data_IF_485062260618
#
_entry.id   IF_485062260618
#
_cell.length_a   1.000
_cell.length_b   1.000
_cell.length_c   1.000
_cell.angle_alpha   90.00
_cell.angle_beta   90.00
_cell.angle_gamma   90.00
#
_symmetry.space_group_name_H-M   'P 1'
#
loop_
_entity.id
_entity.type
_entity.pdbx_description
1 polymer ?
#
# COMPACT_ATOMS: atom_id res chain seq x y z
N UNK A 1 20.69 -6.71 -4.06
CA UNK A 1 19.14 -6.97 -3.06
C UNK A 1 19.03 -8.35 -3.86
N UNK A 2 18.44 -9.40 -2.86
CA UNK A 2 17.98 -10.95 -3.31
C UNK A 2 16.71 -10.61 -3.32
N UNK A 3 15.78 -11.83 -3.57
CA UNK A 3 14.14 -11.91 -3.72
C UNK A 3 14.39 -12.97 -3.13
N UNK A 4 13.76 -12.74 -1.72
CA UNK A 4 13.86 -13.37 -0.45
C UNK A 4 12.37 -14.24 -0.44
N UNK A 5 11.10 -13.77 -0.72
CA UNK A 5 10.04 -14.15 -0.15
C UNK A 5 8.72 -13.98 -1.06
N UNK A 6 7.96 -14.72 -2.19
CA UNK A 6 6.75 -14.59 -2.33
C UNK A 6 6.01 -15.39 -1.60
N UNK A 7 4.99 -14.62 -0.91
CA UNK A 7 3.44 -14.88 -0.03
C UNK A 7 2.53 -14.81 -0.78
N UNK A 8 2.25 -15.51 -2.03
CA UNK A 8 0.83 -15.25 -2.62
C UNK A 8 -0.66 -15.95 -1.82
N UNK A 9 -1.19 -15.11 -1.15
CA UNK A 9 -2.22 -15.45 -0.19
C UNK A 9 -3.68 -15.61 -1.33
N UNK A 10 -4.03 -16.01 -1.58
CA UNK A 10 -5.85 -16.28 -2.12
C UNK A 10 -6.58 -16.00 -0.63
N UNK A 11 -7.40 -14.01 -1.29
CA UNK A 11 -7.70 -13.14 -0.91
C UNK A 11 -9.23 -13.97 0.11
N UNK A 12 -9.54 -15.52 -0.80
CA UNK A 12 -10.37 -16.16 -0.85
C UNK A 12 -10.01 -17.51 0.14
N UNK A 13 -8.14 -17.46 0.42
CA UNK A 13 -8.00 -18.16 1.43
C UNK A 13 -8.11 -17.99 2.74
N UNK A 14 -8.39 -16.61 2.92
CA UNK A 14 -7.76 -16.35 4.06
C UNK A 14 -9.19 -16.75 5.30
N UNK A 15 -8.85 -17.12 6.53
CA UNK A 15 -9.59 -17.45 7.51
C UNK A 15 -10.38 -15.95 7.97
N UNK A 16 -10.41 -15.38 7.29
CA UNK A 16 -10.81 -13.43 8.22
C UNK A 16 -12.00 -12.85 7.25
N UNK A 17 -12.65 -13.67 5.97
CA UNK A 17 -13.24 -13.54 4.73
C UNK A 17 -13.87 -14.69 4.37
N UNK A 18 -14.91 -15.04 3.35
CA UNK A 18 -15.59 -15.77 2.27
C UNK A 18 -14.89 -16.04 1.11
N UNK A 19 -14.53 -17.37 0.50
CA UNK A 19 -13.91 -17.53 -0.66
C UNK A 19 -14.55 -17.51 -1.69
N UNK A 20 -14.09 -16.84 -3.08
CA UNK A 20 -14.30 -17.21 -4.56
C UNK A 20 -13.01 -18.08 -5.20
N UNK A 21 -13.41 -18.41 -6.85
CA UNK A 21 -12.53 -19.07 -7.41
C UNK A 21 -11.83 -18.13 -8.25
N UNK A 22 -10.35 -19.13 -8.58
CA UNK A 22 -9.35 -18.83 -9.62
C UNK A 22 -7.76 -18.58 -9.56
N UNK A 23 -7.05 -19.41 -9.52
CA UNK A 23 -5.69 -20.31 -10.50
C UNK A 23 -4.41 -19.58 -9.57
N UNK A 24 -2.94 -19.82 -9.58
CA UNK A 24 -1.97 -19.89 -9.10
C UNK A 24 -0.66 -19.80 -8.69
N UNK A 25 -0.12 -20.33 -7.77
CA UNK A 25 1.20 -20.74 -7.50
C UNK A 25 2.38 -20.13 -7.86
N UNK A 26 3.97 -20.74 -7.25
CA UNK A 26 4.95 -20.83 -6.04
C UNK A 26 6.20 -20.75 -6.02
N UNK A 27 7.26 -20.64 -5.31
CA UNK A 27 8.71 -21.10 -5.47
C UNK A 27 9.48 -20.41 -3.78
N UNK A 28 10.42 -21.02 -3.27
CA UNK A 28 11.11 -20.51 -2.27
C UNK A 28 12.61 -20.74 -2.66
N UNK A 29 13.54 -19.69 -1.62
CA UNK A 29 15.27 -19.86 -1.27
C UNK A 29 15.36 -19.24 -0.45
N UNK A 30 17.24 -19.68 -0.07
CA UNK A 30 17.23 -19.23 1.29
C UNK A 30 18.22 -17.32 1.57
N UNK A 31 18.79 -17.09 2.39
CA UNK A 31 18.79 -15.74 2.70
C UNK A 31 20.47 -15.79 3.38
N UNK A 32 21.79 -14.14 3.07
CA UNK A 32 22.40 -13.87 3.56
C UNK A 32 22.85 -13.38 4.18
N UNK A 33 21.81 -12.32 3.99
CA UNK A 33 22.05 -10.56 4.90
C UNK A 33 20.79 -10.38 5.92
N UNK A 34 21.23 -9.10 6.50
CA UNK A 34 20.31 -8.90 7.29
C UNK A 34 19.41 -7.75 7.58
N UNK A 35 19.45 -6.81 6.46
CA UNK A 35 18.14 -6.20 5.57
C UNK A 35 17.42 -6.94 4.96
N UNK A 36 16.15 -6.36 4.73
CA UNK A 36 15.27 -6.63 3.79
C UNK A 36 14.27 -5.53 3.31
N UNK A 37 13.47 -5.88 2.57
CA UNK A 37 12.04 -4.66 2.29
C UNK A 37 11.17 -5.85 1.64
N UNK A 38 10.27 -5.84 2.47
CA UNK A 38 8.85 -6.14 1.65
C UNK A 38 8.19 -5.23 0.73
N UNK A 39 7.70 -6.11 -0.42
CA UNK A 39 7.52 -5.47 -1.72
C UNK A 39 5.99 -6.60 -2.01
N UNK A 40 4.60 -6.23 -2.21
CA UNK A 40 3.80 -6.65 -2.23
C UNK A 40 2.92 -5.79 -3.27
N UNK A 41 2.27 -6.47 -4.70
CA UNK A 41 1.76 -6.07 -5.73
C UNK A 41 0.24 -6.88 -5.97
N UNK A 42 -0.51 -5.75 -6.61
CA UNK A 42 -1.92 -6.34 -6.39
C UNK A 42 -2.79 -5.44 -7.33
N UNK A 43 -4.47 -6.48 -7.68
CA UNK A 43 -5.15 -5.58 -8.89
C UNK A 43 -6.73 -6.32 -7.83
N UNK A 44 -6.55 -4.77 -7.12
CA UNK A 44 -8.07 -4.45 -6.89
C UNK A 44 -9.38 -4.93 -7.29
N UNK A 45 -10.50 -5.24 -6.74
CA UNK A 45 -11.45 -5.56 -7.46
C UNK A 45 -12.17 -4.21 -8.40
N UNK A 46 -11.71 -4.32 -10.04
CA UNK A 46 -12.52 -3.52 -10.45
C UNK A 46 -13.80 -2.46 -10.82
N UNK A 47 -14.70 -3.63 -10.55
CA UNK A 47 -15.88 -2.78 -10.77
C UNK A 47 -16.28 -1.47 -9.75
N UNK A 48 -16.41 -0.80 -10.04
CA UNK A 48 -16.45 0.85 -9.57
C UNK A 48 -17.77 0.97 -7.97
N UNK A 49 -18.98 0.28 -8.22
CA UNK A 49 -19.53 0.22 -7.09
C UNK A 49 -19.39 -0.65 -5.99
N UNK A 50 -18.19 -1.88 -6.14
CA UNK A 50 -17.85 -2.42 -5.14
C UNK A 50 -16.97 -2.13 -4.46
N UNK A 51 -17.32 -1.26 -3.87
CA UNK A 51 -16.54 -0.17 -2.48
C UNK A 51 -16.23 -1.38 -1.73
N UNK A 52 -16.90 -1.90 -0.76
CA UNK A 52 -17.18 -3.03 0.25
C UNK A 52 -16.17 -4.05 0.05
N UNK A 53 -16.03 -4.47 -1.38
CA UNK A 53 -15.13 -5.34 -1.98
C UNK A 53 -13.69 -5.11 -1.36
N UNK A 54 -13.65 -3.80 -2.63
CA UNK A 54 -12.16 -3.10 -2.27
C UNK A 54 -11.61 -2.84 -0.63
N UNK A 55 -12.71 -2.67 -0.36
CA UNK A 55 -12.55 -2.39 1.42
C UNK A 55 -11.95 -3.94 1.74
N UNK A 56 -12.35 -4.25 1.93
CA UNK A 56 -12.36 -6.44 2.36
C UNK A 56 -10.80 -6.84 1.85
N UNK A 57 -10.83 -6.39 0.24
CA UNK A 57 -9.17 -6.57 -0.26
C UNK A 57 -8.61 -5.72 0.75
N UNK A 58 -8.31 -4.45 0.66
CA UNK A 58 -7.11 -3.96 1.67
C UNK A 58 -7.19 -4.57 3.31
N UNK A 59 -8.05 -4.54 3.97
CA UNK A 59 -7.98 -5.71 5.20
C UNK A 59 -7.04 -6.50 5.22
N UNK A 60 -7.50 -7.63 4.16
CA UNK A 60 -6.86 -8.68 4.08
C UNK A 60 -5.17 -8.81 3.57
N UNK A 61 -5.18 -7.73 2.42
CA UNK A 61 -3.94 -7.41 2.34
C UNK A 61 -2.71 -6.65 3.21
N UNK A 62 -3.46 -5.65 4.08
CA UNK A 62 -2.89 -5.14 5.12
C UNK A 62 -2.71 -6.37 6.08
N UNK A 63 -3.37 -6.60 6.72
CA UNK A 63 -3.20 -8.21 7.71
C UNK A 63 -2.22 -8.95 6.93
N UNK A 64 -2.46 -9.62 6.30
CA UNK A 64 -1.11 -11.02 5.85
C UNK A 64 -0.26 -9.88 5.66
N UNK A 65 0.14 -8.80 5.26
CA UNK A 65 1.61 -7.98 4.83
C UNK A 65 2.03 -8.22 6.53
N UNK A 66 1.45 -7.24 7.36
CA UNK A 66 2.19 -7.23 8.30
C UNK A 66 2.21 -8.41 9.86
N UNK A 67 1.35 -9.60 8.97
CA UNK A 67 1.78 -10.60 9.67
C UNK A 67 2.81 -10.98 9.54
N UNK A 68 3.37 -10.86 7.91
CA UNK A 68 4.56 -11.41 7.50
C UNK A 68 5.54 -10.72 8.10
N UNK A 69 5.25 -9.24 8.36
CA UNK A 69 6.29 -8.45 8.87
C UNK A 69 6.28 -8.45 10.26
N UNK A 70 5.57 -9.25 11.55
CA UNK A 70 6.07 -9.39 12.33
C UNK A 70 6.25 -10.84 12.37
N UNK A 71 6.42 -12.19 11.56
CA UNK A 71 7.16 -13.40 11.63
C UNK A 71 8.48 -12.94 11.49
N UNK A 72 8.60 -12.74 10.05
CA UNK A 72 10.15 -12.31 9.99
C UNK A 72 10.98 -11.04 10.79
N UNK A 73 10.52 -10.15 11.37
CA UNK A 73 10.90 -9.47 12.50
C UNK A 73 11.11 -10.15 13.78
N UNK A 74 10.18 -10.99 14.16
CA UNK A 74 10.25 -12.10 15.17
C UNK A 74 11.11 -13.53 14.67
N UNK A 75 11.28 -13.51 13.90
CA UNK A 75 12.78 -14.83 13.42
C UNK A 75 13.83 -14.28 13.96
N UNK A 76 14.27 -13.33 12.98
CA UNK A 76 15.13 -12.32 13.12
C UNK A 76 15.67 -12.01 14.85
N UNK A 77 15.00 -11.62 15.69
CA UNK A 77 14.99 -11.66 16.72
C UNK A 77 15.57 -12.75 17.52
N UNK A 78 14.80 -13.70 17.62
CA UNK A 78 15.09 -14.98 17.86
C UNK A 78 16.50 -15.44 17.82
N UNK A 79 17.07 -15.31 16.58
CA UNK A 79 18.17 -15.84 16.11
C UNK A 79 18.93 -15.25 16.48
N UNK A 80 18.82 -13.98 16.60
CA UNK A 80 19.71 -12.80 17.28
C UNK A 80 20.30 -13.28 18.91
N UNK A 81 19.06 -13.15 19.58
CA UNK A 81 19.25 -13.78 20.74
C UNK A 81 19.80 -15.22 21.37
N UNK A 82 19.85 -16.20 20.26
CA UNK A 82 20.81 -17.30 20.26
C UNK A 82 21.93 -17.00 20.03
N UNK A 83 22.30 -16.04 19.08
CA UNK A 83 24.02 -15.47 18.85
C UNK A 83 24.33 -14.64 20.06
N UNK A 84 23.80 -13.84 20.61
CA UNK A 84 24.42 -13.14 21.90
C UNK A 84 24.53 -14.34 23.22
N UNK A 85 23.39 -15.30 22.85
CA UNK A 85 23.72 -15.74 24.06
C UNK A 85 24.92 -16.73 24.30
N UNK A 86 25.77 -17.39 22.91
CA UNK A 86 26.33 -18.18 22.51
C UNK A 86 27.73 -17.20 22.26
N UNK A 87 28.16 -15.95 22.04
CA UNK A 87 29.17 -15.02 22.59
C UNK A 87 29.12 -14.44 23.61
N UNK A 88 28.24 -14.34 24.82
CA UNK A 88 28.57 -14.07 25.82
C UNK A 88 28.22 -12.01 25.69
N UNK A 89 27.59 -12.16 24.72
CA UNK A 89 27.26 -10.32 24.55
C UNK A 89 26.08 -9.93 25.19
N UNK A 90 25.82 -8.71 25.71
CA UNK A 90 24.92 -7.90 26.34
C UNK A 90 24.99 -6.80 25.66
N UNK A 91 23.54 -6.65 24.61
CA UNK A 91 23.57 -5.73 23.86
C UNK A 91 22.24 -5.34 24.23
N UNK A 92 21.70 -4.09 23.84
CA UNK A 92 20.82 -3.35 24.57
C UNK A 92 19.14 -4.50 23.37
N UNK A 93 18.17 -4.58 24.22
CA UNK A 93 16.99 -5.29 23.30
C UNK A 93 15.99 -4.06 22.45
N UNK A 94 16.56 -3.10 23.02
CA UNK A 94 15.58 -1.77 22.66
C UNK A 94 16.49 -0.89 21.47
N UNK A 95 18.20 -1.00 21.67
CA UNK A 95 18.33 -0.47 20.37
C UNK A 95 18.35 -1.48 19.38
N UNK A 96 18.12 -2.57 19.08
CA UNK A 96 17.82 -3.73 18.03
C UNK A 96 16.77 -3.93 17.90
N UNK A 97 15.26 -3.49 18.29
CA UNK A 97 14.48 -3.59 17.63
C UNK A 97 13.95 -2.45 16.93
N UNK A 98 15.09 -1.11 17.27
CA UNK A 98 14.94 0.00 16.09
C UNK A 98 15.93 -0.48 14.78
N UNK A 99 17.03 -1.32 14.79
CA UNK A 99 18.17 -1.90 13.77
C UNK A 99 17.44 -2.51 12.94
N UNK A 100 16.39 -3.60 13.13
CA UNK A 100 15.44 -4.76 12.45
C UNK A 100 14.73 -4.78 11.60
N UNK A 101 13.94 -2.85 11.72
CA UNK A 101 12.23 -2.57 10.85
C UNK A 101 12.63 -3.27 9.42
N UNK A 102 11.74 -4.47 8.70
CA UNK A 102 11.71 -3.94 7.39
C UNK A 102 10.44 -3.03 6.64
N UNK A 103 10.84 -2.16 5.71
CA UNK A 103 10.22 -1.46 5.42
C UNK A 103 9.29 -1.98 4.25
N UNK A 104 7.85 -1.59 4.31
CA UNK A 104 6.67 -1.87 3.47
C UNK A 104 6.37 -1.19 1.90
N UNK A 105 6.69 -1.72 0.76
CA UNK A 105 6.08 -0.93 -0.18
C UNK A 105 4.92 -1.73 -0.30
N UNK A 106 3.55 -1.26 -1.34
CA UNK A 106 2.57 -1.95 -1.45
C UNK A 106 1.99 -1.24 -2.71
N UNK A 107 2.38 -1.95 -3.30
CA UNK A 107 2.50 -1.39 -5.51
C UNK A 107 1.18 -1.75 -6.05
N UNK A 108 0.78 -1.66 -6.96
CA UNK A 108 -0.58 -1.95 -7.99
C UNK A 108 -1.37 -1.24 -8.33
N UNK A 109 -2.24 -1.91 -9.14
CA UNK A 109 -3.72 -1.35 -9.56
C UNK A 109 -4.73 -1.17 -8.68
N UNK A 110 -4.86 -0.29 -8.05
CA UNK A 110 -6.16 -0.46 -7.10
C UNK A 110 -7.62 -0.29 -7.25
N UNK A 111 -7.34 0.18 -8.65
CA UNK A 111 -8.84 0.21 -9.28
C UNK A 111 -9.76 1.51 -8.20
N UNK A 112 -9.09 2.42 -7.75
CA UNK A 112 -9.54 3.36 -7.31
C UNK A 112 -8.68 4.81 -7.48
N UNK A 113 -9.80 5.77 -7.31
CA UNK A 113 -9.04 7.35 -7.38
C UNK A 113 -9.19 7.82 -6.02
N UNK A 114 -7.79 9.16 -6.20
CA UNK A 114 -7.47 9.34 -4.83
C UNK A 114 -8.46 10.89 -4.03
N UNK A 115 -9.54 10.91 -4.52
CA UNK A 115 -10.96 10.97 -3.78
C UNK A 115 -11.59 10.15 -3.09
N UNK A 116 -11.34 8.53 -3.65
CA UNK A 116 -12.04 7.68 -3.24
C UNK A 116 -11.33 7.30 -1.96
N UNK A 117 -12.63 6.39 -0.89
CA UNK A 117 -12.79 6.16 0.25
C UNK A 117 -10.91 5.23 1.02
N UNK A 118 -11.30 4.11 -0.07
CA UNK A 118 -10.01 3.45 -0.48
C UNK A 118 -8.72 4.18 -0.39
N UNK A 119 -8.38 5.13 -1.37
CA UNK A 119 -7.18 5.87 -1.28
C UNK A 119 -7.19 6.78 -0.12
N UNK A 120 -8.30 6.85 0.66
CA UNK A 120 -8.28 8.10 1.92
C UNK A 120 -8.08 6.97 2.88
N UNK A 121 -8.55 5.66 3.14
CA UNK A 121 -8.37 5.36 4.08
C UNK A 121 -6.83 4.80 3.79
N UNK A 122 -6.27 4.55 2.95
CA UNK A 122 -4.72 3.97 2.93
C UNK A 122 -4.34 5.44 3.57
N UNK A 123 -4.14 6.61 3.13
CA UNK A 123 -3.68 7.74 3.44
C UNK A 123 -4.18 8.19 4.78
N UNK A 124 -4.61 7.66 5.73
CA UNK A 124 -5.86 8.45 6.64
C UNK A 124 -6.16 9.60 6.73
N UNK A 125 -7.04 10.26 5.20
CA UNK A 125 -7.61 11.30 5.31
C UNK A 125 -8.94 10.95 5.77
N UNK A 126 -9.75 12.05 6.69
CA UNK A 126 -11.12 11.75 7.26
C UNK A 126 -11.94 11.58 6.11
N UNK A 127 -12.84 10.40 6.08
CA UNK A 127 -14.36 10.07 5.46
C UNK A 127 -15.33 10.94 6.05
N UNK A 128 -16.22 11.16 4.94
CA UNK A 128 -17.96 11.76 5.75
C UNK A 128 -18.33 10.81 5.72
N UNK A 129 -19.88 11.15 6.15
CA UNK A 129 -21.01 10.24 6.61
C UNK A 129 -21.79 9.62 5.24
N UNK A 130 -21.51 10.07 4.38
CA UNK A 130 -21.53 9.36 2.55
C UNK A 130 -20.77 8.75 1.96
N UNK A 131 -19.43 8.61 2.31
CA UNK A 131 -18.44 7.93 2.09
C UNK A 131 -18.55 6.57 2.93
N UNK A 132 -19.11 7.18 3.81
CA UNK A 132 -19.03 5.65 5.29
C UNK A 132 -20.11 5.19 4.55
N UNK A 133 -21.47 5.76 4.57
CA UNK A 133 -22.81 4.50 3.74
C UNK A 133 -22.58 3.82 2.58
N UNK A 134 -21.40 4.26 1.91
CA UNK A 134 -21.07 3.77 0.21
C UNK A 134 -20.18 2.58 0.17
N UNK A 135 -19.39 2.48 1.40
CA UNK A 135 -18.65 1.38 1.80
C UNK A 135 -19.54 0.17 2.71
N UNK A 136 -20.60 0.15 2.95
CA UNK A 136 -21.48 -0.77 4.16
C UNK A 136 -21.56 -1.70 2.64
N UNK A 137 -21.35 -2.89 3.55
CA UNK A 137 -22.43 -3.78 2.59
C UNK A 137 -23.53 -4.08 1.81
N UNK A 138 -23.58 -4.07 0.15
CA UNK A 138 -24.70 -4.50 -0.27
C UNK A 138 -25.11 -5.29 -0.60
N UNK A 139 -26.00 -6.28 0.14
CA UNK A 139 -26.57 -7.09 0.11
C UNK A 139 -27.97 -7.58 -0.98
N UNK A 140 -28.20 -8.49 -1.88
CA UNK A 140 -29.39 -8.50 -2.71
C UNK A 140 -30.15 -9.60 -1.83
N UNK A 141 -31.51 -9.43 -2.27
CA UNK A 141 -32.51 -9.81 -1.28
C UNK A 141 -32.43 -11.03 -1.33
N UNK A 142 -32.24 -11.69 -2.12
CA UNK A 142 -32.39 -12.88 -2.66
C UNK A 142 -31.36 -14.05 -2.25
N UNK A 143 -30.06 -13.22 -1.49
CA UNK A 143 -28.78 -13.90 -1.71
C UNK A 143 -29.29 -14.93 0.12
N UNK A 144 -28.87 -15.98 0.42
CA UNK A 144 -28.61 -16.43 1.47
C UNK A 144 -27.24 -16.31 2.08
N UNK A 145 -27.07 -15.37 2.97
CA UNK A 145 -25.83 -14.79 3.80
C UNK A 145 -25.20 -16.51 4.25
N UNK A 146 -24.54 -16.91 3.79
CA UNK A 146 -23.43 -18.14 4.82
C UNK A 146 -22.99 -17.92 5.89
N UNK A 147 -22.62 -16.30 5.80
CA UNK A 147 -21.78 -16.02 7.19
C UNK A 147 -21.64 -14.76 7.10
N UNK A 148 -22.77 -13.58 8.49
CA UNK A 148 -22.49 -12.19 8.19
C UNK A 148 -21.30 -11.98 7.97
N UNK A 149 -21.23 -10.96 6.84
CA UNK A 149 -20.19 -10.18 7.03
C UNK A 149 -19.68 -8.97 7.59
N UNK A 150 -18.12 -8.65 7.88
CA UNK A 150 -17.85 -7.38 8.81
C UNK A 150 -18.31 -6.70 8.34
N UNK A 151 -18.83 -5.95 9.05
CA UNK A 151 -19.69 -4.11 8.93
C UNK A 151 -18.15 -3.26 8.03
N UNK A 152 -18.20 -2.35 7.20
CA UNK A 152 -17.55 -1.65 7.02
C UNK A 152 -16.78 -0.69 7.91
N UNK A 153 -17.67 -0.61 9.14
CA UNK A 153 -17.31 0.06 10.46
C UNK A 153 -16.44 -0.87 11.19
N UNK A 154 -16.47 -2.08 11.40
CA UNK A 154 -15.37 -2.83 11.92
C UNK A 154 -13.79 -2.71 10.48
N UNK A 155 -14.36 -3.09 9.60
CA UNK A 155 -13.34 -3.00 8.49
C UNK A 155 -12.51 -2.04 9.06
N UNK A 156 -12.81 -0.39 8.76
CA UNK A 156 -11.71 0.51 8.41
C UNK A 156 -10.97 0.93 10.04
N UNK A 157 -11.72 0.30 10.89
CA UNK A 157 -11.01 0.16 12.55
C UNK A 157 -10.37 -0.61 12.79
N UNK A 158 -10.08 -1.75 11.85
CA UNK A 158 -8.74 -2.64 12.13
C UNK A 158 -7.86 -1.73 10.88
N UNK A 159 -8.11 -1.49 9.61
CA UNK A 159 -7.24 -0.84 8.13
C UNK A 159 -6.30 0.42 9.02
N UNK A 160 -7.22 1.35 10.35
CA UNK A 160 -6.95 2.37 10.88
C UNK A 160 -5.58 1.86 11.59
N UNK A 161 -5.51 0.51 12.46
CA UNK A 161 -4.49 0.20 12.52
C UNK A 161 -3.24 -0.21 12.27
N UNK A 162 -3.11 0.32 10.93
CA UNK A 162 -2.18 -0.28 10.33
C UNK A 162 -1.26 1.31 9.72
N UNK A 163 0.00 0.94 9.46
CA UNK A 163 1.28 2.47 9.43
C UNK A 163 0.14 3.01 8.06
N UNK A 164 0.64 4.51 8.29
CA UNK A 164 -0.22 4.97 6.88
C UNK A 164 0.85 5.10 5.53
N UNK A 165 -0.12 4.74 4.64
CA UNK A 165 0.35 4.77 3.13
C UNK A 165 0.64 6.13 2.44
N UNK A 166 1.56 6.32 2.16
CA UNK A 166 2.00 7.16 0.95
C UNK A 166 2.55 6.79 -0.16
N UNK A 167 1.37 7.18 -0.91
CA UNK A 167 1.86 7.27 -2.53
C UNK A 167 3.17 7.96 -2.87
N UNK A 168 3.98 7.19 -3.79
CA UNK A 168 5.25 8.11 -4.37
C UNK A 168 5.31 8.94 -5.51
N UNK A 169 3.79 9.22 -5.33
CA UNK A 169 3.66 10.11 -6.46
C UNK A 169 2.68 11.16 -6.15
N UNK A 170 2.67 11.09 -4.31
CA UNK A 170 1.73 12.04 -3.68
C UNK A 170 2.44 13.56 -3.96
N UNK A 171 2.93 14.13 -4.21
CA UNK A 171 3.43 15.37 -4.79
C UNK A 171 3.96 15.66 -6.17
N UNK A 172 3.86 14.91 -7.06
CA UNK A 172 3.90 14.97 -8.87
C UNK A 172 3.80 16.11 -9.30
N UNK A 173 2.61 16.71 -9.02
CA UNK A 173 1.85 18.12 -9.53
C UNK A 173 2.83 19.12 -8.72
N UNK A 174 3.28 18.80 -8.14
CA UNK A 174 4.17 19.98 -6.95
C UNK A 174 5.21 20.24 -7.37
N UNK A 175 5.88 19.07 -8.13
CA UNK A 175 7.24 19.01 -8.64
C UNK A 175 7.18 18.66 -9.98
N UNK A 176 6.20 19.33 -11.00
CA UNK A 176 5.70 18.95 -12.45
C UNK A 176 3.99 19.72 -12.37
N UNK A 177 4.40 21.15 -12.21
CA UNK A 177 3.37 22.24 -12.56
C UNK A 177 2.71 22.29 -13.84
N UNK A 178 3.30 21.55 -14.53
CA UNK A 178 2.81 21.59 -16.27
C UNK A 178 2.28 20.77 -16.57
N UNK A 179 1.99 19.28 -16.10
CA UNK A 179 1.60 18.04 -16.42
C UNK A 179 0.07 18.22 -16.83
N UNK A 180 -0.47 17.79 -17.79
CA UNK A 180 -1.80 18.18 -18.22
C UNK A 180 -2.94 17.50 -17.69
N UNK A 181 -3.69 18.70 -17.06
CA UNK A 181 -4.61 18.50 -16.25
C UNK A 181 -5.94 17.68 -17.66
N UNK A 182 -6.26 17.17 -17.39
CA UNK A 182 -7.63 16.07 -17.76
C UNK A 182 -8.58 17.51 -18.60
N UNK A 183 -8.94 17.37 -19.79
CA UNK A 183 -9.54 18.98 -20.23
C UNK A 183 -10.83 18.66 -19.65
N UNK A 184 -12.13 17.43 -19.40
CA UNK A 184 -12.93 16.89 -19.27
C UNK A 184 -13.08 16.96 -17.51
N UNK A 185 -12.31 17.18 -17.02
CA UNK A 185 -12.39 17.15 -15.48
C UNK A 185 -12.59 18.98 -15.39
N UNK A 186 -13.85 19.18 -14.59
CA UNK A 186 -14.42 20.88 -14.02
C UNK A 186 -13.32 21.49 -13.30
N UNK A 187 -12.88 22.72 -13.46
CA UNK A 187 -11.78 23.58 -12.87
C UNK A 187 -11.96 23.80 -11.41
N UNK A 188 -11.50 23.22 -10.46
CA UNK A 188 -11.92 23.13 -9.39
C UNK A 188 -12.32 21.72 -8.81
N UNK A 189 -12.84 20.77 -9.79
CA UNK A 189 -12.34 19.38 -9.30
C UNK A 189 -11.22 18.21 -9.28
N UNK A 190 -10.31 19.56 -9.64
CA UNK A 190 -8.92 18.91 -9.19
C UNK A 190 -8.55 18.83 -8.40
N UNK A 191 -9.09 17.93 -7.31
CA UNK A 191 -8.23 17.03 -6.35
C UNK A 191 -7.43 16.15 -7.30
N UNK A 192 -6.24 15.28 -6.71
CA UNK A 192 -6.08 15.46 -5.30
C UNK A 192 -4.48 16.31 -5.36
N UNK A 193 -3.66 16.20 -3.76
CA UNK A 193 -2.91 17.26 -3.45
C UNK A 193 -1.66 16.97 -3.51
N UNK A 194 -1.66 16.68 -5.12
CA UNK A 194 0.11 16.17 -5.73
C UNK A 194 0.03 14.80 -6.70
N UNK A 195 -0.91 14.15 -6.80
CA UNK A 195 -1.08 12.81 -7.70
C UNK A 195 -0.97 12.85 -9.04
N UNK A 196 -0.35 12.38 -10.01
CA UNK A 196 -0.54 12.42 -11.55
C UNK A 196 -2.30 12.79 -11.77
N UNK A 197 -2.61 13.36 -13.03
CA UNK A 197 -3.89 13.39 -13.86
C UNK A 197 -4.50 11.59 -14.07
N UNK A 198 -3.78 11.06 -14.56
CA UNK A 198 -4.11 9.83 -14.69
C UNK A 198 -2.45 8.61 -14.80
N UNK A 199 -2.99 7.78 -14.26
CA UNK A 199 -2.28 6.46 -14.64
C UNK A 199 -2.99 5.71 -15.87
N UNK A 200 -4.05 5.60 -15.68
CA UNK A 200 -4.85 4.85 -16.99
C UNK A 200 -5.66 6.13 -17.82
N UNK A 201 -5.20 5.44 -19.38
CA UNK A 201 -5.81 6.95 -20.13
C UNK A 201 -6.74 6.52 -21.59
N UNK A 202 -7.41 5.78 -21.43
CA UNK A 202 -8.64 4.65 -22.47
C UNK A 202 -10.23 5.51 -22.56
N UNK A 203 -11.28 4.94 -22.43
CA UNK A 203 -12.32 5.38 -22.81
C UNK A 203 -12.74 6.10 -21.10
N UNK A 204 -11.61 5.64 -20.28
CA UNK A 204 -11.99 6.46 -18.37
C UNK A 204 -10.56 6.76 -18.70
N UNK A 205 -10.32 8.21 -17.56
CA UNK A 205 -9.05 8.41 -17.54
C UNK A 205 -8.89 9.37 -16.18
N UNK A 206 -8.05 8.47 -15.36
CA UNK A 206 -7.11 8.91 -13.94
C UNK A 206 -6.34 7.88 -13.47
N UNK A 207 -6.33 8.29 -12.23
CA UNK A 207 -5.18 7.52 -11.36
C UNK A 207 -5.51 6.29 -10.38
N UNK A 208 -5.09 5.13 -11.12
CA UNK A 208 -5.72 4.00 -9.96
C UNK A 208 -4.11 3.12 -10.03
N UNK A 209 -3.38 3.39 -10.08
CA UNK A 209 -2.22 2.69 -9.96
C UNK A 209 -1.25 3.24 -8.80
N UNK A 210 -0.75 2.78 -7.57
CA UNK A 210 0.15 3.50 -6.81
C UNK A 210 1.60 2.61 -6.79
N UNK A 211 2.38 3.14 -5.72
CA UNK A 211 3.33 2.68 -5.08
C UNK A 211 3.16 2.84 -3.67
N UNK A 212 2.34 2.57 -2.36
CA UNK A 212 2.38 2.90 -1.00
C UNK A 212 4.00 3.13 -0.05
N UNK A 213 4.47 3.72 0.20
CA UNK A 213 5.63 3.52 1.54
C UNK A 213 4.57 3.17 2.38
N UNK A 214 4.28 2.29 3.20
CA UNK A 214 3.90 2.52 4.61
C UNK A 214 4.70 2.38 5.52
N UNK A 215 4.80 3.94 6.37
CA UNK A 215 5.44 4.11 7.14
C UNK A 215 4.69 4.07 8.50
N UNK A 216 5.62 3.31 9.59
CA UNK A 216 5.67 2.73 10.40
C UNK A 216 6.05 3.59 11.78
N UNK A 217 6.78 4.36 11.27
CA UNK A 217 7.31 5.25 11.96
C UNK A 217 6.33 6.75 12.81
N UNK A 218 5.70 6.02 14.18
CA UNK A 218 5.05 6.67 15.10
C UNK A 218 6.49 8.10 15.50
N UNK A 219 6.19 8.76 15.88
CA UNK A 219 7.23 9.81 16.22
C UNK A 219 6.80 10.04 17.67
N UNK A 220 7.62 9.08 18.57
CA UNK A 220 7.67 8.79 20.07
C UNK A 220 8.42 9.46 20.66
N UNK A 221 7.78 10.62 21.28
CA UNK A 221 8.29 11.39 23.05
C UNK A 221 7.69 10.69 24.10
N UNK A 222 9.19 10.12 24.60
CA UNK A 222 7.94 9.83 25.91
C UNK A 222 8.62 11.14 27.42
N UNK A 223 8.13 11.90 27.39
CA UNK A 223 7.92 12.85 29.06
C UNK A 223 8.56 12.14 30.03
N UNK A 224 8.14 10.91 30.27
CA UNK A 224 9.15 10.58 31.81
C UNK A 224 10.42 10.03 31.55
N UNK A 225 11.09 9.45 30.35
CA UNK A 225 12.63 9.27 29.80
C UNK A 225 13.38 10.37 29.47
N UNK A 226 12.01 11.30 28.62
CA UNK A 226 12.94 12.76 27.82
C UNK A 226 13.36 12.19 26.75
N UNK A 227 13.25 10.76 26.17
CA UNK A 227 14.06 9.45 25.14
C UNK A 227 13.19 10.29 23.72
N UNK A 228 14.27 10.57 23.02
CA UNK A 228 13.35 11.11 21.87
C UNK A 228 13.55 9.64 20.69
N UNK A 229 13.00 8.89 20.31
CA UNK A 229 13.30 7.79 19.43
C UNK A 229 12.88 8.12 18.16
N UNK A 230 13.87 9.42 17.53
CA UNK A 230 13.65 9.64 15.93
C UNK A 230 13.84 8.04 15.43
N UNK A 231 12.59 7.48 15.06
CA UNK A 231 12.85 6.45 13.87
C UNK A 231 12.54 7.13 12.71
N UNK A 232 13.49 7.67 12.14
CA UNK A 232 12.87 7.96 10.72
C UNK A 232 12.53 7.25 9.35
N UNK A 233 11.56 8.06 9.01
CA UNK A 233 11.36 7.22 7.79
C UNK A 233 12.09 6.29 6.73
N UNK A 234 12.12 5.38 6.89
CA UNK A 234 13.51 4.19 6.18
C UNK A 234 13.12 4.47 4.68
N UNK A 235 12.50 5.02 4.37
CA UNK A 235 12.38 5.30 2.87
C UNK A 235 11.67 6.39 2.40
N UNK A 236 12.46 7.18 1.50
CA UNK A 236 12.47 8.46 0.98
C UNK A 236 12.17 8.21 -0.78
N UNK A 237 11.42 8.57 -1.63
CA UNK A 237 11.23 9.06 -3.14
C UNK A 237 12.49 10.25 -3.35
N UNK A 238 13.15 9.54 -4.32
CA UNK A 238 13.98 11.07 -4.71
C UNK A 238 13.71 11.09 -6.15
N UNK A 239 13.25 10.40 -6.82
CA UNK A 239 12.54 10.61 -8.27
C UNK A 239 11.43 10.23 -8.59
N UNK A 240 10.65 10.15 -9.26
CA UNK A 240 9.91 9.65 -10.09
C UNK A 240 10.25 9.69 -11.41
N UNK A 241 9.35 8.76 -12.33
CA UNK A 241 9.45 8.62 -14.03
C UNK A 241 8.32 9.56 -14.45
N UNK A 242 8.56 10.41 -15.38
CA UNK A 242 7.64 11.69 -15.60
C UNK A 242 6.46 10.80 -16.06
N UNK A 243 5.25 11.15 -15.83
CA UNK A 243 3.88 10.63 -17.31
C UNK A 243 3.98 11.37 -18.27
N UNK A 244 3.90 10.66 -19.36
CA UNK A 244 3.34 11.32 -20.85
C UNK A 244 2.51 12.22 -20.91
N UNK A 245 2.90 13.52 -21.06
CA UNK A 245 1.80 14.15 -22.04
C UNK A 245 1.01 13.59 -22.87
N UNK A 246 -0.73 13.83 -22.34
CA UNK A 246 -1.80 13.37 -22.95
C UNK A 246 -1.59 13.44 -24.35
N UNK A 247 -1.07 14.42 -25.15
CA UNK A 247 -1.24 14.69 -26.58
C UNK A 247 0.05 13.48 -27.50
N UNK A 248 0.76 12.65 -26.23
CA UNK A 248 1.16 11.59 -27.50
C UNK A 248 0.48 10.36 -26.93
N UNK A 249 -0.71 10.33 -25.85
CA UNK A 249 -1.65 9.51 -25.83
C UNK A 249 -2.76 9.27 -26.04
N UNK A 250 -3.25 10.43 -26.93
CA UNK A 250 -4.68 10.99 -27.41
C UNK A 250 -4.52 10.06 -28.70
N UNK A 251 -5.66 9.00 -29.36
CA UNK A 251 -7.15 9.46 -28.46
C UNK A 251 -7.35 8.50 -27.60
N UNK A 252 -6.63 8.06 -26.87
CA UNK A 252 -6.85 6.97 -26.20
C UNK A 252 -5.43 5.88 -26.22
N UNK A 253 -5.36 4.81 -24.84
CA UNK A 253 -4.52 3.66 -24.86
C UNK A 253 -5.30 2.42 -24.76
N UNK A 254 -5.04 1.36 -25.64
CA UNK A 254 -3.27 1.22 -25.84
C UNK A 254 -3.29 2.20 -27.22
N UNK A 255 -1.92 2.03 -27.46
CA UNK A 255 -1.78 2.49 -29.11
C UNK A 255 -0.28 2.40 -29.66
N UNK A 256 0.45 2.55 -31.02
CA UNK A 256 1.55 2.01 -31.46
C UNK A 256 2.82 2.46 -30.39
N UNK A 257 2.41 3.10 -29.66
CA UNK A 257 3.76 4.00 -28.73
C UNK A 257 3.84 3.44 -27.49
N UNK A 258 2.43 2.46 -26.46
CA UNK A 258 2.18 2.42 -25.29
C UNK A 258 1.43 1.04 -25.56
N UNK A 259 1.79 -0.04 -25.15
CA UNK A 259 0.96 -1.56 -25.49
C UNK A 259 0.04 -1.60 -24.48
N UNK A 260 -0.10 -0.62 -23.70
CA UNK A 260 -0.89 -1.07 -21.90
C UNK A 260 -2.24 0.28 -22.40
N UNK A 261 -3.25 0.20 -21.77
CA UNK A 261 -4.47 0.90 -21.65
C UNK A 261 -3.99 2.02 -20.19
N UNK A 262 -2.68 1.50 -19.40
CA UNK A 262 -2.23 1.67 -18.14
C UNK A 262 -0.91 2.25 -18.64
N UNK A 263 -0.53 2.92 -17.76
CA UNK A 263 0.91 3.71 -18.40
C UNK A 263 1.65 3.49 -16.96
N UNK A 264 3.27 2.81 -16.79
CA UNK A 264 4.37 2.44 -16.19
C UNK A 264 4.62 3.36 -15.39
N UNK A 265 4.45 3.41 -13.81
CA UNK A 265 4.94 4.59 -12.75
C UNK A 265 6.68 3.89 -11.99
N UNK A 266 7.33 4.43 -11.97
CA UNK A 266 8.18 4.06 -11.11
C UNK A 266 8.75 5.08 -10.53
N UNK A 267 9.02 5.11 -9.26
CA UNK A 267 10.26 5.79 -8.14
C UNK A 267 11.34 5.14 -8.05
N UNK A 268 12.14 5.90 -7.51
CA UNK A 268 13.54 5.60 -6.85
C UNK A 268 13.31 6.05 -5.65
N UNK A 269 13.63 5.33 -5.23
CA UNK A 269 13.46 5.54 -3.45
C UNK A 269 14.82 5.31 -2.40
N UNK A 270 15.33 6.01 -1.84
CA UNK A 270 16.88 5.87 -0.49
C UNK A 270 16.09 5.03 0.19
N UNK A 271 17.13 4.70 0.96
CA UNK A 271 16.66 3.43 2.29
C UNK A 271 17.36 4.00 3.11
N UNK A 272 17.07 4.46 4.18
CA UNK A 272 18.06 5.01 5.30
C UNK A 272 17.95 4.28 6.38
N UNK A 273 19.32 4.16 6.90
CA UNK A 273 19.58 2.75 8.17
C UNK A 273 20.78 3.98 9.11
N UNK A 274 19.80 3.78 9.97
CA UNK A 274 20.63 4.72 11.43
C UNK A 274 21.61 3.70 11.68
N UNK A 275 22.45 4.80 11.48
CA UNK A 275 24.10 4.49 12.39
C UNK A 275 24.28 4.63 13.63
#
# INVERSE_FOLDING_TARGET
FSEVQYNGFLFDESPLVTPTDITPCTEKYEIENDMGIIISNHHLYWKPQAKYEKLRQIYVMLNNIYTLKSEIEQDKLDLYNEICNKIEKIENSVEKKTLNKWPVLMCGDFNTSPDQEIYKLITKQELNEEELKELEPKIEPEIEIKNNPLTATELIERIKKFPLGKSSYSSYRDNDPNHTINPNWKKGEEFFKGEPTYTTYCGWKGTLDYEFLMDDNEFKFDEKSKDVTFNPTYTKVTKNLNVPESSVLEPGLPNLSFPSDHICIMSEIEFYQSK
#
